data_IF_638569814823
#
_entry.id   IF_638569814823
#
_cell.length_a   1.000
_cell.length_b   1.000
_cell.length_c   1.000
_cell.angle_alpha   90.00
_cell.angle_beta   90.00
_cell.angle_gamma   90.00
#
_symmetry.space_group_name_H-M   'P 1'
#
loop_
_entity.id
_entity.type
_entity.pdbx_description
1 polymer ?
#
# COMPACT_ATOMS: atom_id res chain seq x y z
N UNK A 1 26.06 35.43 1.22
CA UNK A 1 26.81 34.89 0.49
C UNK A 1 26.19 34.32 -0.87
N UNK A 2 27.07 34.44 -2.20
CA UNK A 2 26.45 33.56 -3.44
C UNK A 2 26.64 32.44 -3.75
N UNK A 3 25.69 31.25 -4.06
CA UNK A 3 25.43 29.75 -3.81
C UNK A 3 26.74 29.39 -4.83
N UNK A 4 27.01 28.58 -4.60
CA UNK A 4 28.67 27.95 -5.30
C UNK A 4 27.64 27.01 -6.59
N UNK A 5 28.26 27.52 -7.56
CA UNK A 5 28.16 27.29 -8.74
C UNK A 5 28.92 26.30 -9.57
N UNK A 6 29.04 25.36 -10.50
CA UNK A 6 29.75 24.47 -10.66
C UNK A 6 30.28 25.69 -12.16
N UNK A 7 31.53 25.04 -12.78
CA UNK A 7 32.02 25.63 -13.64
C UNK A 7 31.23 25.30 -15.02
N UNK A 8 30.81 26.36 -15.56
CA UNK A 8 30.30 26.15 -17.25
C UNK A 8 31.50 25.11 -18.34
N UNK A 9 30.78 24.38 -18.85
CA UNK A 9 31.52 24.17 -20.47
C UNK A 9 32.17 25.83 -21.05
N UNK A 10 31.87 26.98 -21.34
CA UNK A 10 31.79 27.88 -21.94
C UNK A 10 33.27 28.60 -20.94
N UNK A 11 32.55 28.64 -19.14
CA UNK A 11 34.08 29.29 -18.14
C UNK A 11 35.26 28.26 -18.85
N UNK A 12 34.96 26.70 -18.87
CA UNK A 12 36.05 25.93 -19.37
C UNK A 12 36.83 25.87 -20.50
N UNK A 13 35.60 26.44 -21.57
CA UNK A 13 36.39 26.84 -22.72
C UNK A 13 37.68 28.09 -22.92
N UNK A 14 36.88 29.44 -22.00
CA UNK A 14 37.54 30.64 -21.19
C UNK A 14 39.02 30.48 -20.52
N UNK A 15 38.69 29.22 -19.70
CA UNK A 15 40.36 29.06 -19.09
C UNK A 15 41.11 28.28 -19.62
N UNK A 16 40.62 27.21 -21.29
CA UNK A 16 41.75 27.09 -21.68
C UNK A 16 42.45 28.05 -22.26
N UNK A 17 41.23 28.35 -23.30
CA UNK A 17 41.77 29.84 -23.74
C UNK A 17 43.13 30.72 -23.27
N UNK A 18 42.59 30.80 -21.91
CA UNK A 18 43.55 32.03 -21.11
C UNK A 18 44.63 31.66 -20.67
N UNK A 19 44.78 30.57 -20.53
CA UNK A 19 46.06 29.81 -20.42
C UNK A 19 46.58 29.74 -21.54
N UNK A 20 46.17 29.51 -22.72
CA UNK A 20 47.00 29.38 -23.95
C UNK A 20 47.85 30.48 -24.13
N UNK A 21 46.96 31.94 -23.69
CA UNK A 21 47.50 33.25 -23.58
C UNK A 21 48.64 33.64 -22.82
N UNK A 22 48.75 32.23 -21.99
CA UNK A 22 49.85 32.60 -20.58
C UNK A 22 49.45 33.42 -19.74
N UNK A 23 47.89 33.53 -19.22
CA UNK A 23 47.46 34.65 -18.52
C UNK A 23 47.80 33.98 -17.22
N UNK A 24 48.00 34.47 -15.47
CA UNK A 24 47.97 33.99 -14.18
C UNK A 24 46.53 33.45 -14.11
N UNK A 25 46.49 32.38 -13.28
CA UNK A 25 45.46 31.93 -12.44
C UNK A 25 44.49 33.02 -11.83
N UNK A 26 45.20 34.16 -11.26
CA UNK A 26 44.62 35.70 -10.78
C UNK A 26 43.88 36.30 -11.49
N UNK A 27 44.53 36.57 -12.82
CA UNK A 27 43.59 37.37 -14.27
C UNK A 27 43.01 36.44 -14.83
N UNK A 28 43.18 35.06 -15.25
CA UNK A 28 42.06 34.24 -15.33
C UNK A 28 40.83 33.97 -14.08
N UNK A 29 40.66 34.50 -12.70
CA UNK A 29 39.23 34.54 -11.93
C UNK A 29 39.11 35.94 -12.18
N UNK A 30 39.76 36.87 -12.11
CA UNK A 30 39.36 38.03 -12.50
C UNK A 30 38.18 38.58 -13.34
N UNK A 31 38.55 37.77 -14.73
CA UNK A 31 38.31 37.72 -15.88
C UNK A 31 36.85 36.89 -15.99
N UNK A 32 37.01 35.82 -15.39
CA UNK A 32 35.48 34.88 -15.00
C UNK A 32 34.73 35.39 -13.61
N UNK A 33 34.88 36.54 -12.78
CA UNK A 33 34.56 36.28 -11.63
C UNK A 33 34.58 35.39 -10.39
N UNK A 34 35.68 34.51 -10.83
CA UNK A 34 35.76 33.52 -10.10
C UNK A 34 36.66 33.77 -8.93
N UNK A 35 36.94 33.23 -8.12
CA UNK A 35 38.14 32.71 -7.11
C UNK A 35 39.53 32.10 -7.52
N UNK A 36 40.41 32.69 -7.20
CA UNK A 36 42.18 32.16 -8.16
C UNK A 36 42.06 30.78 -7.50
N UNK A 37 41.69 30.14 -6.16
CA UNK A 37 41.71 29.17 -5.90
C UNK A 37 40.79 28.35 -6.72
N UNK A 38 39.77 28.19 -7.12
CA UNK A 38 38.39 27.97 -7.56
C UNK A 38 38.95 27.76 -8.81
N UNK A 39 39.75 27.89 -9.93
CA UNK A 39 40.51 28.53 -11.10
C UNK A 39 41.70 27.20 -10.70
N UNK A 40 42.62 27.18 -10.00
CA UNK A 40 44.02 26.35 -9.74
C UNK A 40 43.31 25.10 -9.63
N UNK A 41 42.11 25.02 -8.45
CA UNK A 41 41.85 23.93 -8.24
C UNK A 41 41.10 23.11 -9.59
N UNK A 42 40.26 23.96 -10.26
CA UNK A 42 39.89 23.31 -12.20
C UNK A 42 40.74 23.10 -12.96
N UNK A 43 41.94 23.78 -12.96
CA UNK A 43 42.96 23.01 -13.64
C UNK A 43 44.04 22.11 -13.08
N UNK A 44 44.36 22.30 -11.46
CA UNK A 44 45.50 21.10 -11.42
C UNK A 44 44.54 19.54 -11.28
N UNK A 45 43.23 19.76 -11.39
CA UNK A 45 42.41 18.36 -11.26
C UNK A 45 42.03 17.99 -12.09
N UNK A 46 42.16 18.41 -13.74
CA UNK A 46 41.31 18.21 -15.15
C UNK A 46 43.19 18.38 -15.66
N UNK A 47 44.55 18.54 -15.05
CA UNK A 47 45.47 18.59 -16.12
C UNK A 47 45.85 17.46 -16.61
N UNK A 48 46.44 17.06 -18.03
CA UNK A 48 46.61 15.62 -18.52
C UNK A 48 48.36 16.09 -18.62
N UNK A 49 48.78 15.46 -17.55
CA UNK A 49 50.21 15.16 -17.44
C UNK A 49 50.68 14.23 -18.79
N UNK A 50 50.11 13.87 -19.47
CA UNK A 50 50.76 12.86 -20.71
C UNK A 50 50.67 13.60 -21.55
N UNK A 51 49.88 14.72 -22.14
CA UNK A 51 49.84 16.10 -23.16
C UNK A 51 50.13 17.16 -22.42
N UNK A 52 50.81 17.62 -21.23
CA UNK A 52 50.97 18.48 -20.68
C UNK A 52 50.06 20.01 -20.68
N UNK A 53 48.59 19.88 -21.10
CA UNK A 53 48.11 20.69 -21.08
C UNK A 53 46.93 20.36 -20.16
N UNK A 54 45.97 21.51 -19.91
CA UNK A 54 44.71 21.58 -19.23
C UNK A 54 43.62 21.98 -21.19
N UNK A 55 42.49 20.68 -20.84
CA UNK A 55 41.45 20.72 -21.90
C UNK A 55 40.14 20.74 -21.57
N UNK A 56 38.91 21.85 -21.93
CA UNK A 56 37.85 22.09 -21.70
C UNK A 56 37.23 21.23 -21.45
N UNK A 57 36.79 20.26 -22.67
CA UNK A 57 35.79 19.34 -23.05
C UNK A 57 36.59 18.00 -22.25
N UNK A 58 37.97 17.55 -21.89
CA UNK A 58 38.51 16.66 -21.23
C UNK A 58 37.50 16.69 -19.57
N UNK A 59 37.60 18.10 -19.02
CA UNK A 59 37.15 18.53 -18.09
C UNK A 59 35.30 18.34 -17.95
N UNK A 60 35.20 18.69 -18.30
CA UNK A 60 33.84 18.89 -18.72
C UNK A 60 33.30 17.28 -18.51
N UNK A 61 34.01 16.06 -19.34
CA UNK A 61 33.73 14.80 -19.37
C UNK A 61 33.62 14.26 -17.67
N UNK A 62 34.92 14.71 -17.80
CA UNK A 62 36.03 14.01 -16.17
C UNK A 62 34.79 14.68 -15.37
N UNK A 63 33.76 15.99 -15.18
CA UNK A 63 33.08 16.35 -14.19
C UNK A 63 31.89 15.32 -14.28
N UNK A 64 31.62 15.45 -15.36
CA UNK A 64 30.23 14.73 -15.57
C UNK A 64 30.34 13.28 -14.87
N UNK A 65 31.73 12.27 -15.26
CA UNK A 65 31.89 11.11 -14.70
C UNK A 65 31.51 11.13 -13.05
N UNK A 66 32.54 12.46 -12.33
CA UNK A 66 32.39 12.46 -11.22
C UNK A 66 30.91 12.48 -10.38
N UNK A 67 30.32 13.33 -11.43
CA UNK A 67 29.14 13.57 -10.58
C UNK A 67 28.37 12.54 -10.81
N UNK A 68 28.32 11.72 -11.83
CA UNK A 68 27.86 10.31 -11.26
C UNK A 68 28.10 9.30 -10.38
N UNK A 69 29.49 8.98 -9.85
CA UNK A 69 29.49 8.71 -9.03
C UNK A 69 29.93 9.74 -7.64
N UNK A 70 29.48 10.28 -7.76
CA UNK A 70 28.59 11.03 -5.92
C UNK A 70 27.39 10.76 -6.18
N UNK A 71 26.56 10.43 -6.80
CA UNK A 71 25.41 9.79 -6.45
C UNK A 71 25.20 8.77 -5.21
N UNK A 72 24.16 8.74 -4.14
CA UNK A 72 24.69 8.12 -3.09
C UNK A 72 23.79 7.04 -3.84
N UNK A 73 24.55 5.39 -3.22
CA UNK A 73 24.15 4.20 -3.42
C UNK A 73 23.07 4.07 -3.38
N UNK A 74 22.54 2.84 -3.85
CA UNK A 74 21.15 2.52 -3.27
C UNK A 74 20.85 2.06 -2.91
N UNK A 75 19.95 1.65 -1.74
CA UNK A 75 19.55 0.53 -0.60
C UNK A 75 18.89 -0.48 -0.92
N UNK A 76 18.31 -0.54 -1.96
CA UNK A 76 17.47 -1.44 -2.63
C UNK A 76 18.58 -2.09 -4.02
N UNK A 77 19.79 -3.26 -3.68
CA UNK A 77 19.79 -3.60 -4.79
C UNK A 77 19.25 -5.13 -5.26
N UNK A 78 19.13 -5.48 -6.23
CA UNK A 78 18.65 -7.26 -6.85
C UNK A 78 20.05 -7.42 -6.52
N UNK A 79 19.34 -8.88 -5.87
CA UNK A 79 20.23 -10.13 -5.54
C UNK A 79 20.79 -10.13 -4.47
N UNK A 80 19.70 -8.77 -3.29
CA UNK A 80 20.38 -9.05 -2.41
C UNK A 80 19.32 -9.48 -1.03
N UNK A 81 19.44 -10.66 0.14
CA UNK A 81 18.20 -10.93 0.96
C UNK A 81 17.03 -9.58 1.41
N UNK A 82 17.55 -8.44 1.67
CA UNK A 82 16.37 -7.48 1.76
C UNK A 82 16.16 -7.11 0.31
N UNK A 83 16.13 -7.39 -0.64
CA UNK A 83 15.63 -6.88 -2.07
C UNK A 83 14.76 -8.35 -2.46
N UNK A 84 14.95 -9.77 -2.00
CA UNK A 84 14.21 -11.22 -2.10
C UNK A 84 13.72 -10.95 -0.92
N UNK A 85 13.38 -10.26 -0.09
CA UNK A 85 12.39 -10.70 0.83
C UNK A 85 11.02 -8.99 0.54
N UNK A 86 11.58 -8.64 0.12
CA UNK A 86 11.00 -6.84 -0.74
C UNK A 86 9.86 -7.70 -1.16
N UNK A 87 10.82 -8.60 -2.47
CA UNK A 87 9.92 -9.09 -3.90
C UNK A 87 8.99 -10.18 -2.58
N UNK A 88 9.07 -11.02 -2.15
CA UNK A 88 8.06 -12.24 -1.63
C UNK A 88 6.88 -11.11 -0.67
N UNK A 89 7.48 -10.25 -0.17
CA UNK A 89 6.15 -9.02 0.32
C UNK A 89 4.87 -8.70 -0.55
N UNK A 90 5.47 -8.06 -1.81
CA UNK A 90 5.31 -7.78 -2.64
C UNK A 90 4.01 -8.88 -3.39
N UNK A 91 4.74 -10.31 -3.20
CA UNK A 91 4.04 -11.13 -3.79
C UNK A 91 2.89 -11.34 -3.60
N UNK A 92 2.44 -11.57 -1.54
CA UNK A 92 1.89 -11.19 -0.77
C UNK A 92 0.50 -9.68 -0.56
N UNK A 93 1.20 -9.36 -1.27
CA UNK A 93 0.47 -8.14 -1.85
C UNK A 93 0.66 -7.25 -0.57
N UNK A 94 1.33 -7.27 -0.04
CA UNK A 94 1.44 -5.89 1.10
C UNK A 94 2.21 -4.86 0.59
N UNK A 95 1.49 -3.43 1.32
CA UNK A 95 1.90 -1.70 0.81
C UNK A 95 2.79 -1.68 1.41
N UNK A 96 3.72 -1.04 0.30
CA UNK A 96 5.19 -0.35 0.79
C UNK A 96 5.48 0.24 2.02
N UNK A 97 4.66 0.67 3.12
CA UNK A 97 4.54 0.78 4.40
C UNK A 97 4.69 -0.37 5.55
N UNK A 98 3.80 -0.96 4.73
CA UNK A 98 3.83 -2.60 5.79
C UNK A 98 5.46 -2.98 5.37
N UNK A 99 5.50 -3.56 4.34
CA UNK A 99 7.12 -3.78 4.13
C UNK A 99 8.25 -2.77 4.70
N UNK A 100 8.14 -1.87 4.62
CA UNK A 100 9.32 -1.22 5.38
C UNK A 100 9.33 -1.41 6.90
N UNK A 101 8.27 -1.58 7.47
CA UNK A 101 8.00 -1.61 8.92
C UNK A 101 8.63 -3.11 9.45
N UNK A 102 7.76 -4.50 8.36
CA UNK A 102 8.45 -5.87 8.36
C UNK A 102 9.88 -5.64 7.75
N UNK A 103 10.10 -5.24 6.94
CA UNK A 103 12.20 -4.34 6.82
C UNK A 103 12.70 -4.44 8.13
N UNK A 104 12.34 -3.37 9.11
CA UNK A 104 12.74 -2.87 10.19
C UNK A 104 13.02 -4.11 11.36
N UNK A 105 11.75 -4.74 11.29
CA UNK A 105 11.74 -5.98 12.54
C UNK A 105 12.47 -6.55 11.80
N UNK A 106 12.96 -7.68 10.47
CA UNK A 106 13.89 -8.52 10.22
C UNK A 106 15.34 -7.39 10.04
N UNK A 107 15.91 -6.49 10.66
CA UNK A 107 17.02 -5.78 10.37
C UNK A 107 17.21 -5.12 9.33
N UNK A 108 16.49 -4.68 8.27
CA UNK A 108 16.68 -3.98 7.17
C UNK A 108 16.64 -2.72 7.27
N UNK A 109 17.00 -1.66 7.24
CA UNK A 109 16.94 0.02 7.65
C UNK A 109 16.39 0.50 5.89
N UNK A 110 15.11 0.25 5.34
CA UNK A 110 14.80 0.58 4.58
C UNK A 110 13.12 1.67 5.04
N UNK A 111 13.05 2.68 4.19
CA UNK A 111 11.70 3.45 4.27
C UNK A 111 10.98 3.67 3.21
N UNK A 112 9.72 3.84 3.24
CA UNK A 112 8.61 3.12 2.09
C UNK A 112 8.58 4.36 1.06
N UNK A 113 9.72 5.77 1.21
CA UNK A 113 9.61 6.67 -0.43
C UNK A 113 10.87 5.80 -0.77
N UNK A 114 11.65 4.70 -0.07
CA UNK A 114 12.71 4.34 -0.79
C UNK A 114 12.37 3.02 -1.53
N UNK A 115 11.50 2.43 -1.14
CA UNK A 115 10.41 1.14 -2.13
C UNK A 115 9.93 1.57 -3.33
N UNK A 116 9.25 2.79 -2.71
CA UNK A 116 8.34 3.02 -4.04
C UNK A 116 8.96 4.35 -4.81
N UNK A 117 10.41 4.52 -4.57
CA UNK A 117 11.57 4.51 -6.08
C UNK A 117 11.80 3.62 -6.55
N UNK A 118 12.43 2.85 -5.67
CA UNK A 118 13.01 1.29 -6.38
C UNK A 118 11.76 0.73 -7.18
N UNK A 119 10.33 0.86 -7.24
CA UNK A 119 9.67 0.55 -8.22
C UNK A 119 9.06 1.57 -8.94
N UNK A 120 9.71 2.82 -8.60
CA UNK A 120 9.66 3.27 -10.16
C UNK A 120 10.61 3.37 -11.58
N UNK A 121 11.78 2.86 -10.46
CA UNK A 121 13.41 2.71 -11.05
C UNK A 121 13.27 1.13 -11.82
N UNK A 122 12.45 0.37 -11.30
CA UNK A 122 12.12 -1.16 -12.10
C UNK A 122 13.40 -2.06 -11.31
N UNK A 123 13.69 -1.59 -9.90
CA UNK A 123 15.09 -2.05 -9.01
C UNK A 123 14.65 -3.42 -9.01
N UNK A 124 13.19 -3.52 -8.51
CA UNK A 124 12.52 -4.75 -7.90
C UNK A 124 12.36 -5.64 -8.82
N UNK A 125 12.61 -6.85 -9.69
CA UNK A 125 12.86 -7.75 -10.70
C UNK A 125 11.13 -8.23 -10.69
N UNK A 126 10.50 -8.30 -11.55
CA UNK A 126 9.12 -9.20 -11.57
C UNK A 126 7.92 -8.18 -11.16
N UNK A 127 8.29 -7.28 -9.91
CA UNK A 127 7.29 -6.38 -9.47
C UNK A 127 7.07 -4.61 -10.00
N UNK A 128 5.45 -4.69 -9.97
CA UNK A 128 5.18 -3.56 -11.09
C UNK A 128 3.88 -2.92 -10.20
N UNK A 129 3.57 -1.17 -9.80
CA UNK A 129 2.89 -0.78 -9.04
C UNK A 129 1.47 -1.58 -10.14
N UNK A 130 1.04 -1.51 -11.26
CA UNK A 130 -0.07 -2.45 -12.00
C UNK A 130 -0.74 -3.49 -11.56
N UNK A 131 0.37 -4.55 -10.90
CA UNK A 131 0.27 -5.45 -10.51
C UNK A 131 -0.06 -5.61 -8.95
N UNK A 132 0.90 -4.94 -8.57
CA UNK A 132 1.36 -6.07 -6.92
C UNK A 132 0.84 -4.47 -5.85
N UNK A 133 0.44 -3.27 -6.25
CA UNK A 133 -0.60 -2.32 -5.74
C UNK A 133 -1.69 -1.94 -5.87
N UNK A 134 -2.36 -1.92 -4.50
CA UNK A 134 -3.89 -1.69 -4.26
C UNK A 134 -4.46 -0.73 -5.30
N UNK A 135 -3.75 0.51 -5.33
CA UNK A 135 -4.78 1.17 -6.45
C UNK A 135 -4.10 1.32 -7.65
N UNK A 136 -3.24 0.34 -7.89
CA UNK A 136 -2.58 0.41 -9.53
C UNK A 136 -2.16 1.72 -10.10
N UNK A 137 -1.95 2.43 -9.07
CA UNK A 137 -1.10 3.88 -9.74
C UNK A 137 -2.17 5.11 -9.77
N UNK A 138 -3.80 4.70 -9.74
CA UNK A 138 -4.71 5.74 -9.64
C UNK A 138 -4.87 6.56 -8.22
N UNK A 139 -5.32 7.89 -8.61
CA UNK A 139 -6.24 8.49 -7.33
C UNK A 139 -7.42 8.16 -7.00
N UNK A 140 -7.96 8.17 -5.78
CA UNK A 140 -9.83 7.52 -5.96
C UNK A 140 -10.14 8.48 -6.07
N UNK A 141 -11.24 7.84 -6.44
CA UNK A 141 -12.52 8.55 -6.88
C UNK A 141 -13.75 8.39 -6.15
N UNK A 142 -14.75 9.39 -6.15
CA UNK A 142 -15.77 8.76 -4.61
C UNK A 142 -16.90 8.78 -5.95
N UNK A 143 -17.52 7.42 -5.57
CA UNK A 143 -18.89 7.12 -6.30
C UNK A 143 -19.94 7.19 -5.73
N UNK A 144 -21.21 7.56 -5.71
CA UNK A 144 -22.26 7.49 -4.77
C UNK A 144 -23.46 7.00 -5.68
N UNK A 145 -23.98 6.22 -4.74
CA UNK A 145 -24.88 4.89 -4.64
C UNK A 145 -26.24 5.56 -4.07
N UNK A 146 -27.72 5.08 -5.02
CA UNK A 146 -28.60 4.97 -4.27
C UNK A 146 -29.11 3.89 -3.26
N UNK A 147 -29.27 3.81 -2.66
CA UNK A 147 -29.87 2.94 -1.63
C UNK A 147 -31.18 2.33 -1.29
N UNK A 148 -31.55 1.43 -1.07
CA UNK A 148 -33.11 1.26 -0.65
C UNK A 148 -33.43 1.10 1.00
N UNK A 149 -34.53 1.14 1.29
CA UNK A 149 -34.71 0.98 3.11
C UNK A 149 -34.88 -0.09 3.37
N UNK A 150 -34.75 -0.46 4.59
CA UNK A 150 -35.58 -1.19 5.48
C UNK A 150 -36.00 -0.89 6.33
N UNK A 151 -36.66 -1.25 7.11
CA UNK A 151 -37.46 -0.95 8.69
C UNK A 151 -36.90 -2.09 9.61
N UNK A 152 -35.46 -1.27 10.03
CA UNK A 152 -34.58 -2.23 11.51
C UNK A 152 -35.68 -2.09 12.56
N UNK A 153 -35.64 -3.25 13.06
CA UNK A 153 -35.98 -3.90 14.78
C UNK A 153 -35.06 -2.56 15.44
N UNK A 154 -33.29 -2.85 15.42
CA UNK A 154 -32.09 -2.46 15.95
C UNK A 154 -31.13 -1.53 14.93
N UNK A 155 -31.31 -0.15 15.54
CA UNK A 155 -30.32 0.93 14.95
C UNK A 155 -29.24 1.12 15.64
N UNK A 156 -28.17 1.56 14.85
CA UNK A 156 -27.13 1.57 15.43
C UNK A 156 -26.33 2.47 16.47
N UNK A 157 -28.02 3.28 16.63
CA UNK A 157 -28.17 3.76 18.05
C UNK A 157 -28.76 3.13 19.06
N UNK A 158 -28.98 2.06 19.51
CA UNK A 158 -29.69 0.74 19.87
C UNK A 158 -28.47 -0.05 20.49
N UNK A 159 -27.21 -0.08 19.80
CA UNK A 159 -25.96 -0.39 19.57
C UNK A 159 -25.22 -0.60 21.27
N UNK A 160 -24.81 -1.12 22.11
CA UNK A 160 -23.97 -1.41 23.19
C UNK A 160 -23.07 -0.43 22.97
N UNK A 161 -21.93 0.46 23.94
CA UNK A 161 -20.92 1.27 23.82
C UNK A 161 -19.80 0.32 23.26
N UNK A 162 -19.94 -0.63 24.63
CA UNK A 162 -18.71 -1.71 23.87
C UNK A 162 -17.94 -2.10 22.61
N UNK A 163 -19.47 -2.12 21.83
CA UNK A 163 -19.07 -2.27 20.01
C UNK A 163 -18.26 -1.22 19.12
N UNK A 164 -18.44 -0.23 20.01
CA UNK A 164 -17.45 1.58 19.83
C UNK A 164 -16.33 1.51 20.31
N UNK A 165 -15.82 0.95 21.17
CA UNK A 165 -14.64 0.85 21.87
C UNK A 165 -13.93 -0.08 20.93
N UNK A 166 -14.68 -1.34 20.37
CA UNK A 166 -13.29 -2.39 19.59
C UNK A 166 -12.60 -3.05 20.72
N UNK A 167 -12.88 -3.27 21.87
CA UNK A 167 -12.18 -3.99 22.62
C UNK A 167 -12.08 -5.46 23.37
N UNK A 168 -13.77 -6.06 22.57
CA UNK A 168 -13.95 -7.40 22.39
C UNK A 168 -13.65 -7.83 21.21
N UNK A 169 -13.40 -9.41 21.33
CA UNK A 169 -13.77 -9.93 19.73
C UNK A 169 -15.59 -10.26 19.71
N UNK A 170 -16.14 -10.58 18.55
CA UNK A 170 -16.81 -10.97 17.91
C UNK A 170 -18.16 -9.92 17.75
N UNK A 171 -17.48 -8.48 17.69
CA UNK A 171 -18.27 -7.85 17.13
C UNK A 171 -18.05 -7.48 15.55
N UNK A 172 -18.77 -8.18 14.67
CA UNK A 172 -18.82 -7.98 12.69
C UNK A 172 -19.16 -7.14 12.59
N UNK A 173 -18.60 -6.33 11.01
CA UNK A 173 -19.63 -5.41 10.28
C UNK A 173 -19.55 -6.64 9.20
N UNK A 174 -20.91 -6.36 8.53
CA UNK A 174 -21.32 -7.30 7.81
C UNK A 174 -21.23 -6.41 6.36
N UNK A 175 -21.52 -7.09 4.79
CA UNK A 175 -21.52 -6.47 3.64
C UNK A 175 -21.87 -7.26 2.88
N UNK A 176 -22.09 -7.09 1.36
CA UNK A 176 -22.22 -8.03 0.04
C UNK A 176 -21.35 -6.90 -0.84
N UNK A 177 -20.64 -7.80 -1.49
CA UNK A 177 -19.38 -7.62 -2.82
C UNK A 177 -20.27 -8.29 -4.12
N UNK A 178 -21.14 -7.17 -4.49
CA UNK A 178 -21.88 -7.84 -5.67
C UNK A 178 -21.22 -7.78 -6.91
N UNK A 179 -21.35 -9.42 -7.95
CA UNK A 179 -20.56 -9.41 -8.89
C UNK A 179 -21.58 -8.99 -10.67
N UNK A 180 -22.56 -8.64 -10.28
CA UNK A 180 -23.30 -7.91 -11.03
C UNK A 180 -24.82 -8.77 -11.49
N UNK A 181 -25.65 -8.93 -12.20
CA UNK A 181 -27.08 -8.99 -12.30
C UNK A 181 -26.78 -10.41 -13.03
N UNK A 182 -27.43 -11.49 -12.21
CA UNK A 182 -26.48 -13.05 -12.76
C UNK A 182 -25.47 -13.82 -11.93
N UNK A 183 -24.68 -12.74 -11.47
CA UNK A 183 -22.83 -12.73 -11.56
C UNK A 183 -23.15 -13.63 -9.90
N UNK A 184 -23.57 -13.67 -8.62
CA UNK A 184 -23.80 -14.13 -7.78
C UNK A 184 -22.80 -12.88 -6.64
N UNK A 185 -22.62 -12.93 -5.62
CA UNK A 185 -22.16 -11.84 -4.45
C UNK A 185 -21.82 -13.00 -3.14
N UNK A 186 -20.58 -12.22 -3.41
CA UNK A 186 -19.82 -12.77 -1.93
C UNK A 186 -20.40 -11.93 -0.16
N UNK A 187 -20.72 -12.67 0.60
CA UNK A 187 -20.91 -12.38 1.67
C UNK A 187 -19.70 -11.94 2.22
N UNK A 188 -19.53 -10.95 2.93
CA UNK A 188 -18.52 -10.62 3.98
C UNK A 188 -18.55 -10.14 5.30
N UNK A 189 -17.78 -10.77 6.53
CA UNK A 189 -17.87 -10.77 7.74
C UNK A 189 -16.33 -9.88 8.24
N UNK A 190 -16.41 -9.12 8.93
CA UNK A 190 -15.26 -8.26 9.50
C UNK A 190 -15.25 -7.98 10.99
N UNK A 191 -14.31 -8.90 11.76
CA UNK A 191 -14.43 -8.51 13.01
C UNK A 191 -13.69 -7.43 13.54
N UNK A 192 -14.69 -6.47 14.19
CA UNK A 192 -14.39 -5.05 14.42
C UNK A 192 -13.08 -4.49 15.43
N UNK A 193 -12.44 -5.88 16.22
CA UNK A 193 -11.16 -5.72 16.99
C UNK A 193 -10.15 -6.25 16.33
N UNK A 194 -10.38 -7.67 15.80
CA UNK A 194 -9.22 -8.06 15.15
C UNK A 194 -8.82 -8.10 13.56
N UNK A 195 -10.02 -7.45 13.39
CA UNK A 195 -9.83 -7.38 11.46
C UNK A 195 -9.51 -8.16 10.81
N UNK A 196 -10.24 -9.81 11.78
CA UNK A 196 -10.32 -10.70 10.91
C UNK A 196 -11.58 -10.74 10.09
N UNK A 197 -11.46 -11.38 8.68
CA UNK A 197 -12.28 -11.55 7.40
C UNK A 197 -12.80 -12.95 7.42
N UNK A 198 -13.92 -12.98 7.36
CA UNK A 198 -14.37 -14.51 6.78
C UNK A 198 -15.36 -14.06 5.54
N UNK A 199 -15.89 -14.83 5.04
CA UNK A 199 -16.50 -14.44 3.60
C UNK A 199 -16.71 -16.44 3.05
N UNK A 200 -18.25 -15.68 2.11
CA UNK A 200 -18.54 -16.99 1.76
C UNK A 200 -19.67 -16.55 0.42
N UNK A 201 -19.55 -17.47 -0.64
CA UNK A 201 -20.33 -16.91 -2.00
C UNK A 201 -21.53 -17.13 -2.28
N UNK A 202 -22.14 -15.96 -2.40
CA UNK A 202 -24.01 -16.55 -2.48
C UNK A 202 -24.17 -16.66 -4.13
N UNK A 203 -25.05 -17.56 -4.53
CA UNK A 203 -25.94 -17.17 -5.83
C UNK A 203 -25.94 -16.15 -6.47
N UNK A 204 -26.93 -15.85 -5.48
CA UNK A 204 -27.79 -14.08 -5.81
C UNK A 204 -27.86 -13.22 -4.54
N UNK A 205 -28.31 -12.02 -4.56
CA UNK A 205 -28.79 -11.77 -3.19
C UNK A 205 -30.68 -11.70 -3.03
N UNK A 206 -30.98 -12.61 -2.98
CA UNK A 206 -31.92 -13.26 -2.14
C UNK A 206 -31.59 -13.54 -0.78
N UNK A 207 -32.60 -12.77 0.11
CA UNK A 207 -32.36 -13.09 1.53
C UNK A 207 -32.53 -14.25 2.07
N UNK A 208 -32.77 -15.07 1.59
CA UNK A 208 -32.50 -16.89 1.61
C UNK A 208 -31.06 -17.11 1.63
N UNK A 209 -30.67 -16.72 0.90
CA UNK A 209 -29.66 -17.04 0.18
C UNK A 209 -28.08 -16.63 0.69
N UNK A 210 -28.51 -14.68 0.94
CA UNK A 210 -27.99 -14.44 1.76
C UNK A 210 -27.78 -14.86 3.57
N UNK A 211 -28.52 -15.39 3.62
CA UNK A 211 -28.79 -15.80 5.56
C UNK A 211 -27.72 -17.15 5.39
N UNK A 212 -28.15 -18.38 4.31
CA UNK A 212 -27.23 -19.20 4.03
C UNK A 212 -25.48 -18.85 3.96
N UNK A 213 -25.28 -17.89 3.22
CA UNK A 213 -23.94 -17.42 2.77
C UNK A 213 -23.57 -17.02 4.25
N UNK A 214 -23.76 -16.16 5.15
CA UNK A 214 -23.78 -15.81 6.53
C UNK A 214 -23.24 -17.01 7.51
N UNK A 215 -24.27 -17.67 7.50
CA UNK A 215 -24.12 -19.28 8.30
C UNK A 215 -23.11 -20.42 7.86
N UNK A 216 -22.37 -20.26 6.37
CA UNK A 216 -21.83 -20.78 5.54
C UNK A 216 -19.95 -20.03 6.10
N UNK A 217 -20.47 -18.75 6.25
CA UNK A 217 -18.85 -17.82 6.36
C UNK A 217 -18.47 -17.89 7.45
N UNK A 218 -19.58 -18.35 8.63
CA UNK A 218 -19.00 -18.27 10.30
C UNK A 218 -18.17 -19.60 10.31
N UNK A 219 -18.92 -20.61 9.28
CA UNK A 219 -18.27 -21.99 9.81
C UNK A 219 -16.68 -22.38 8.87
N UNK A 220 -16.74 -21.11 7.98
CA UNK A 220 -15.43 -21.39 7.70
C UNK A 220 -14.09 -20.33 8.41
N UNK A 221 -14.46 -19.68 9.32
CA UNK A 221 -13.80 -18.92 10.41
C UNK A 221 -12.79 -19.95 10.94
N UNK A 222 -11.04 -19.34 10.66
CA UNK A 222 -10.22 -20.06 11.28
C UNK A 222 -10.21 -20.21 12.50
N UNK A 223 -10.69 -19.01 13.33
CA UNK A 223 -10.49 -19.12 14.36
C UNK A 223 -12.30 -19.08 15.30
N UNK A 224 -11.77 -19.55 16.69
CA UNK A 224 -13.63 -20.09 17.24
C UNK A 224 -13.71 -18.70 18.26
N UNK A 225 -14.61 -17.58 17.33
CA UNK A 225 -14.98 -16.11 17.96
C UNK A 225 -16.07 -16.08 17.96
N UNK A 226 -16.79 -15.75 19.51
CA UNK A 226 -18.45 -15.86 19.85
C UNK A 226 -18.97 -14.77 18.78
N UNK A 227 -20.28 -14.84 17.96
CA UNK A 227 -20.90 -14.09 17.60
C UNK A 227 -21.52 -13.38 18.04
N UNK A 228 -21.00 -12.10 18.65
CA UNK A 228 -21.96 -11.10 19.57
C UNK A 228 -22.95 -9.99 19.26
N UNK A 229 -22.36 -9.46 18.11
CA UNK A 229 -23.09 -8.08 17.33
C UNK A 229 -22.82 -8.44 16.08
N UNK A 230 -23.43 -8.11 14.91
CA UNK A 230 -23.43 -7.86 13.98
C UNK A 230 -23.91 -6.30 13.39
N UNK A 231 -23.27 -5.19 12.58
CA UNK A 231 -23.71 -4.51 12.08
C UNK A 231 -23.84 -4.33 10.39
N UNK A 232 -25.10 -4.16 9.86
CA UNK A 232 -25.43 -4.40 8.44
C UNK A 232 -25.56 -2.58 8.04
N UNK A 233 -25.71 -2.78 6.59
CA UNK A 233 -26.40 -1.33 5.78
C UNK A 233 -28.27 -1.77 5.88
N UNK A 234 -29.02 -1.08 5.25
CA UNK A 234 -30.41 -1.20 5.25
C UNK A 234 -31.03 -1.76 3.72
N UNK A 235 -29.44 -2.38 3.45
CA UNK A 235 -29.78 -3.55 1.80
C UNK A 235 -30.84 -4.32 1.98
N UNK A 236 -31.65 -4.64 0.97
CA UNK A 236 -32.90 -5.21 0.95
C UNK A 236 -32.31 -6.87 1.04
N UNK A 237 -31.12 -7.22 0.61
CA UNK A 237 -30.55 -8.45 0.91
C UNK A 237 -30.63 -9.13 2.33
N UNK A 238 -30.39 -8.07 3.17
CA UNK A 238 -30.67 -8.48 4.65
C UNK A 238 -31.89 -8.40 5.58
N UNK A 239 -33.11 -8.31 4.32
CA UNK A 239 -34.98 -8.52 5.27
C UNK A 239 -34.39 -9.56 6.23
N UNK A 240 -33.72 -10.89 6.08
CA UNK A 240 -33.84 -11.93 6.74
C UNK A 240 -33.15 -11.80 7.71
N UNK A 241 -32.84 -11.08 8.39
CA UNK A 241 -32.08 -10.39 9.40
C UNK A 241 -32.79 -11.09 11.01
N UNK A 242 -34.49 -11.10 10.95
CA UNK A 242 -34.51 -12.02 12.05
C UNK A 242 -34.25 -13.28 12.63
N UNK A 243 -34.11 -14.13 11.23
CA UNK A 243 -33.55 -15.51 11.34
C UNK A 243 -32.00 -15.67 11.23
N UNK A 244 -31.47 -15.03 10.85
CA UNK A 244 -29.82 -14.62 10.83
C UNK A 244 -29.53 -14.71 12.52
N UNK A 245 -30.51 -13.64 12.90
CA UNK A 245 -29.97 -13.62 14.79
C UNK A 245 -30.57 -14.60 15.56
N UNK A 246 -31.41 -15.18 15.19
CA UNK A 246 -31.87 -16.68 15.33
C UNK A 246 -31.08 -17.72 15.82
N UNK A 247 -30.56 -17.94 14.33
CA UNK A 247 -29.25 -18.54 13.78
C UNK A 247 -27.95 -18.42 14.67
N UNK A 248 -27.66 -17.73 14.88
CA UNK A 248 -26.17 -16.88 15.16
C UNK A 248 -25.99 -17.05 16.46
N UNK A 249 -27.59 -16.72 16.98
CA UNK A 249 -28.10 -16.62 18.98
C UNK A 249 -27.02 -14.95 18.95
N UNK A 250 -27.29 -13.82 17.61
CA UNK A 250 -26.82 -12.70 17.78
C UNK A 250 -27.94 -11.61 17.52
N UNK A 251 -27.35 -10.35 17.71
CA UNK A 251 -27.89 -9.47 17.70
C UNK A 251 -27.28 -8.47 16.37
N UNK A 252 -28.41 -8.09 15.69
CA UNK A 252 -28.34 -7.11 14.40
C UNK A 252 -28.46 -6.18 14.17
N UNK A 253 -27.71 -5.12 14.19
CA UNK A 253 -27.64 -3.33 14.42
C UNK A 253 -28.10 -2.98 12.83
N UNK A 254 -28.30 -2.48 12.66
CA UNK A 254 -28.65 -1.12 11.03
C UNK A 254 -28.18 -0.35 11.39
N UNK A 255 -26.60 -0.01 10.25
CA UNK A 255 -26.22 1.98 9.90
C UNK A 255 -27.54 2.48 9.49
N UNK A 256 -27.39 4.05 9.88
CA UNK A 256 -27.91 4.87 9.50
C UNK A 256 -27.81 4.84 8.07
N UNK A 257 -28.74 5.37 7.46
CA UNK A 257 -28.75 5.73 5.65
C UNK A 257 -28.12 6.39 5.66
N UNK A 258 -27.11 6.74 3.85
CA UNK A 258 -25.85 7.40 3.68
C UNK A 258 -24.91 7.42 5.01
N UNK A 259 -24.58 6.72 5.75
CA UNK A 259 -23.49 7.08 6.73
C UNK A 259 -22.49 5.43 6.77
N UNK A 260 -21.69 6.01 5.76
CA UNK A 260 -20.35 4.75 5.28
C UNK A 260 -19.49 4.84 6.37
N UNK A 261 -19.53 6.06 7.14
CA UNK A 261 -18.09 5.83 8.79
C UNK A 261 -18.65 5.13 9.36
N UNK A 262 -19.97 5.10 9.63
CA UNK A 262 -20.58 3.93 11.04
C UNK A 262 -19.70 2.69 10.33
N UNK A 263 -19.53 1.83 9.11
CA UNK A 263 -18.92 0.63 8.73
C UNK A 263 -17.71 0.94 7.62
N UNK A 264 -17.41 1.63 7.99
CA UNK A 264 -15.56 2.15 7.34
C UNK A 264 -14.56 0.78 7.53
N UNK A 265 -15.18 -0.20 8.15
CA UNK A 265 -14.01 -1.05 8.02
C UNK A 265 -14.57 -2.42 7.06
N UNK A 266 -15.57 -2.44 6.63
CA UNK A 266 -16.23 -3.27 5.30
C UNK A 266 -15.52 -2.49 4.35
N UNK A 267 -15.93 -1.33 3.65
CA UNK A 267 -15.48 -0.41 2.93
C UNK A 267 -13.67 -0.65 2.64
N UNK A 268 -13.13 -0.37 3.65
CA UNK A 268 -11.98 -0.40 3.14
C UNK A 268 -11.03 -2.50 2.86
N UNK A 269 -12.39 -2.93 3.70
CA UNK A 269 -12.27 -4.78 3.01
C UNK A 269 -12.47 -5.35 1.95
N UNK A 270 -13.71 -4.34 1.36
CA UNK A 270 -14.28 -4.25 0.05
C UNK A 270 -13.31 -4.19 -1.05
N UNK A 271 -12.58 -3.03 -0.49
CA UNK A 271 -11.57 -2.04 -1.51
C UNK A 271 -10.53 -3.50 -1.49
N UNK A 272 -10.52 -3.86 -0.60
CA UNK A 272 -9.14 -4.85 -0.55
C UNK A 272 -9.34 -6.23 -1.71
N UNK A 273 -10.61 -6.53 -1.52
CA UNK A 273 -11.47 -7.84 -1.92
C UNK A 273 -11.63 -7.67 -3.75
N UNK A 274 -11.96 -6.56 -3.65
CA UNK A 274 -12.27 -5.91 -5.11
C UNK A 274 -10.66 -5.77 -6.15
N UNK A 275 -9.45 -6.02 -5.69
CA UNK A 275 -8.62 -6.03 -6.10
C UNK A 275 -8.44 -7.14 -6.83
N UNK A 276 -8.48 -8.66 -5.88
CA UNK A 276 -8.35 -9.31 -6.61
C UNK A 276 -9.88 -9.85 -7.18
N UNK A 277 -11.13 -9.74 -7.13
CA UNK A 277 -12.27 -10.04 -7.70
C UNK A 277 -13.20 -8.20 -8.39
N UNK A 278 -12.12 -8.05 -9.51
CA UNK A 278 -12.97 -6.89 -9.69
C UNK A 278 -14.33 -6.59 -10.14
N UNK A 279 -14.92 -4.93 -10.46
CA UNK A 279 -16.18 -4.85 -10.61
C UNK A 279 -16.12 -5.89 -11.45
N UNK A 280 -17.66 -6.55 -11.55
CA UNK A 280 -18.29 -7.43 -12.76
C UNK A 280 -17.64 -8.78 -12.65
N UNK A 281 -17.08 -9.25 -11.95
CA UNK A 281 -16.35 -11.03 -11.86
C UNK A 281 -17.84 -11.53 -11.72
N UNK A 282 -17.84 -12.47 -12.09
CA UNK A 282 -18.59 -13.37 -12.18
C UNK A 282 -18.52 -14.47 -11.20
N UNK A 283 -19.12 -14.49 -9.56
CA UNK A 283 -18.69 -15.32 -7.90
C UNK A 283 -19.42 -16.44 -8.75
N UNK A 284 -20.41 -17.26 -9.10
CA UNK A 284 -20.49 -18.42 -9.70
C UNK A 284 -19.69 -19.00 -10.68
N UNK A 285 -18.62 -18.58 -11.13
CA UNK A 285 -17.69 -19.02 -11.63
C UNK A 285 -16.18 -19.16 -10.52
N UNK A 286 -16.12 -18.78 -9.39
CA UNK A 286 -15.59 -18.61 -8.70
C UNK A 286 -15.29 -20.04 -7.45
N UNK A 287 -14.38 -20.16 -7.76
CA UNK A 287 -15.03 -21.48 -6.36
C UNK A 287 -14.56 -20.88 -5.21
N UNK A 288 -14.89 -22.06 -4.36
CA UNK A 288 -14.99 -20.96 -2.64
C UNK A 288 -13.89 -21.31 -2.18
N UNK A 289 -12.53 -22.29 -2.66
CA UNK A 289 -11.38 -22.38 -2.05
C UNK A 289 -10.72 -21.90 -2.87
N UNK A 290 -10.94 -21.15 -4.01
CA UNK A 290 -10.38 -20.01 -4.23
C UNK A 290 -10.42 -18.53 -3.33
N UNK A 291 -11.59 -18.41 -3.07
CA UNK A 291 -12.33 -17.10 -2.33
C UNK A 291 -11.75 -17.16 -1.02
N UNK A 292 -11.43 -18.40 -0.14
CA UNK A 292 -11.06 -18.82 0.73
C UNK A 292 -9.13 -18.45 0.89
N UNK A 293 -8.40 -19.15 -0.38
CA UNK A 293 -7.76 -18.69 -0.01
C UNK A 293 -7.03 -16.62 -0.25
N UNK A 294 -7.75 -15.89 -1.06
CA UNK A 294 -8.28 -14.72 -0.80
C UNK A 294 -8.19 -14.02 0.53
N UNK A 295 -9.24 -14.85 1.13
CA UNK A 295 -9.72 -14.11 2.39
C UNK A 295 -8.19 -14.63 3.44
N UNK A 296 -7.58 -15.84 3.37
CA UNK A 296 -6.26 -16.06 4.04
C UNK A 296 -5.84 -14.94 3.70
N UNK A 297 -5.17 -14.56 2.20
CA UNK A 297 -4.45 -13.74 1.98
C UNK A 297 -4.89 -12.17 2.81
N UNK A 298 -5.70 -11.73 2.39
CA UNK A 298 -6.06 -10.85 3.01
C UNK A 298 -6.17 -11.08 5.05
N UNK A 299 -6.33 -11.93 5.48
CA UNK A 299 -5.89 -12.45 6.95
C UNK A 299 -4.57 -12.20 7.71
N UNK A 300 -3.71 -12.99 6.84
CA UNK A 300 -2.18 -12.65 6.96
C UNK A 300 -1.59 -11.21 6.75
N UNK A 301 -2.20 -10.35 6.04
CA UNK A 301 -1.78 -8.76 5.83
C UNK A 301 -1.93 -7.69 6.63
N UNK A 302 -0.40 -7.93 7.63
CA UNK A 302 -0.37 -7.19 8.53
C UNK A 302 -1.19 -5.82 8.59
N UNK A 303 -1.67 -4.98 9.46
CA UNK A 303 -2.43 -3.73 9.29
C UNK A 303 -1.71 -2.85 10.67
N UNK A 304 -2.04 -1.61 10.12
CA UNK A 304 -1.12 -0.66 11.31
C UNK A 304 -1.78 -0.93 12.88
N UNK A 305 -3.36 -0.67 12.47
CA UNK A 305 -4.17 -0.57 14.02
C UNK A 305 -3.65 -1.89 14.66
N UNK A 306 -3.10 -2.85 14.07
CA UNK A 306 -2.83 -4.20 15.02
C UNK A 306 -1.76 -3.78 15.04
N UNK A 307 -0.56 -2.52 15.53
CA UNK A 307 0.67 -2.77 15.65
C UNK A 307 1.70 -2.91 14.52
N UNK A 308 0.88 -3.68 13.51
CA UNK A 308 1.78 -4.08 11.90
C UNK A 308 1.55 -5.53 12.40
N UNK A 309 0.76 -5.76 13.51
CA UNK A 309 0.54 -7.48 13.10
C UNK A 309 -0.61 -7.87 12.09
N UNK A 310 -0.63 -8.98 11.61
CA UNK A 310 -1.49 -9.67 11.05
C UNK A 310 -2.82 -9.84 11.61
N UNK A 311 -4.12 -10.35 10.94
CA UNK A 311 -5.61 -10.47 11.90
C UNK A 311 -5.10 -11.91 12.43
N UNK A 312 -4.28 -12.85 11.89
CA UNK A 312 -4.04 -13.80 12.56
C UNK A 312 -3.05 -13.86 13.31
N UNK A 313 -2.22 -13.29 13.19
CA UNK A 313 -1.00 -13.09 14.16
C UNK A 313 -1.47 -12.21 15.09
N UNK A 314 -2.17 -11.49 15.38
CA UNK A 314 -2.78 -11.13 16.49
C UNK A 314 -3.81 -11.77 17.17
N UNK A 315 -4.53 -12.94 16.77
CA UNK A 315 -5.61 -13.70 17.00
C UNK A 315 -4.74 -14.77 17.64
N UNK A 316 -3.70 -15.34 17.19
CA UNK A 316 -2.57 -16.35 17.87
C UNK A 316 -1.76 -16.22 19.14
N UNK A 317 -1.35 -14.60 18.96
CA UNK A 317 -0.78 -14.36 20.05
C UNK A 317 -1.76 -14.24 21.29
N UNK A 318 -3.33 -14.17 21.33
CA UNK A 318 -4.38 -13.99 22.36
C UNK A 318 -4.86 -15.32 22.50
N UNK A 319 -4.35 -16.39 22.05
CA UNK A 319 -4.96 -17.94 22.15
C UNK A 319 -3.41 -18.34 22.91
N UNK A 320 -2.35 -17.87 22.82
CA UNK A 320 -1.36 -18.20 23.91
C UNK A 320 -1.45 -17.48 25.44
N UNK A 321 -2.30 -16.51 25.83
CA UNK A 321 -2.13 -15.83 26.29
C UNK A 321 -3.57 -16.28 27.62
#
# INVERSE_FOLDING_TARGET
MKPYTHFTLTERNNIQQFLTEGKSFREIARLLGRSPSSISREVKRNYSYKKKRYNAWRATTLYIIRRRNCVRKHVIIPGTEMCTFITECFEKYWSPEIIANRCKVNGFNVCTATIYRALKERRITGITSKKHLRRRGKRMQNDRKNCSTIHPVHTIHDRPEIVETKIRLGDFEGDTVYGGVAKGCVVTLVDRKSKLLTAAISVNREKENIRNAFLRAFSLMEFDIPVETITLDNGSEFADFLNIEADLNTTIYFADPHSPWQRGLNENTNDIIRFFFPKGTNFLNVSEEELQNVVHLINSRPRKCLGFLSPLEFLSKKCCT
#
